data_IF_735199956686
#
_entry.id   IF_735199956686
#
_cell.length_a   1.000
_cell.length_b   1.000
_cell.length_c   1.000
_cell.angle_alpha   90.00
_cell.angle_beta   90.00
_cell.angle_gamma   90.00
#
_symmetry.space_group_name_H-M   'P 1'
#
loop_
_entity.id
_entity.type
_entity.pdbx_description
1 polymer ?
#
# COMPACT_ATOMS: atom_id res chain seq x y z
N UNK A 1 -18.47 18.10 -11.92
CA UNK A 1 -19.44 16.73 -11.32
C UNK A 1 -18.85 15.57 -12.28
N UNK A 2 -18.37 15.39 -13.75
CA UNK A 2 -19.07 14.42 -14.53
C UNK A 2 -17.64 13.15 -13.73
N UNK A 3 -16.40 13.84 -13.56
CA UNK A 3 -15.29 13.33 -12.65
C UNK A 3 -16.01 12.23 -11.42
N UNK A 4 -17.13 12.67 -10.56
CA UNK A 4 -17.24 12.68 -9.64
C UNK A 4 -18.01 11.27 -9.37
N UNK A 5 -19.17 11.11 -10.54
CA UNK A 5 -20.05 9.95 -10.73
C UNK A 5 -19.03 8.60 -11.23
N UNK A 6 -18.13 8.96 -12.20
CA UNK A 6 -17.29 8.22 -12.64
C UNK A 6 -16.66 7.24 -11.65
N UNK A 7 -16.43 7.32 -10.22
CA UNK A 7 -16.24 7.08 -9.43
C UNK A 7 -17.20 6.11 -8.40
N UNK A 8 -18.17 7.14 -8.01
CA UNK A 8 -18.75 6.89 -7.08
C UNK A 8 -19.80 5.90 -7.49
N UNK A 9 -20.60 5.60 -8.75
CA UNK A 9 -21.22 4.49 -9.09
C UNK A 9 -20.73 3.06 -9.06
N UNK A 10 -19.68 3.02 -9.89
CA UNK A 10 -18.58 1.47 -9.52
C UNK A 10 -18.80 1.28 -8.31
N UNK A 11 -18.39 1.94 -7.02
CA UNK A 11 -18.23 2.26 -6.14
C UNK A 11 -18.98 1.61 -5.07
N UNK A 12 -20.47 2.04 -5.58
CA UNK A 12 -21.61 1.87 -4.35
C UNK A 12 -22.06 1.15 -5.04
N UNK A 13 -22.30 -0.03 -6.52
CA UNK A 13 -22.51 -1.12 -6.99
C UNK A 13 -21.93 -1.95 -6.29
N UNK A 14 -20.29 -2.02 -6.47
CA UNK A 14 -19.64 -3.28 -5.77
C UNK A 14 -19.68 -3.08 -4.49
N UNK A 15 -19.80 -2.59 -3.66
CA UNK A 15 -19.89 -2.23 -2.53
C UNK A 15 -21.52 -3.16 -1.71
N UNK A 16 -22.46 -2.44 -2.17
CA UNK A 16 -23.82 -2.95 -2.02
C UNK A 16 -23.74 -4.58 -3.09
N UNK A 17 -23.04 -4.95 -4.20
CA UNK A 17 -22.99 -6.27 -4.66
C UNK A 17 -22.64 -7.33 -3.57
N UNK A 18 -21.02 -6.41 -2.98
CA UNK A 18 -20.35 -7.73 -2.32
C UNK A 18 -20.56 -7.95 -1.35
N UNK A 19 -21.69 -6.83 -0.19
CA UNK A 19 -22.04 -6.63 0.91
C UNK A 19 -23.27 -7.57 1.25
N UNK A 20 -23.90 -7.60 -0.09
CA UNK A 20 -25.02 -8.30 -0.19
C UNK A 20 -24.61 -10.07 -0.38
N UNK A 21 -23.60 -10.44 -1.41
CA UNK A 21 -23.05 -11.51 -0.99
C UNK A 21 -22.44 -12.17 0.23
N UNK A 22 -21.94 -11.30 0.62
CA UNK A 22 -21.60 -11.52 2.49
C UNK A 22 -22.66 -11.72 3.37
N UNK A 23 -23.59 -10.98 3.52
CA UNK A 23 -25.29 -11.37 3.94
C UNK A 23 -25.51 -12.43 3.59
N UNK A 24 -25.53 -13.09 2.58
CA UNK A 24 -26.17 -14.02 2.23
C UNK A 24 -25.02 -15.20 2.74
N UNK A 25 -24.13 -14.89 3.43
CA UNK A 25 -22.80 -16.33 3.78
C UNK A 25 -22.05 -16.68 2.67
N UNK A 26 -21.83 -15.97 1.89
CA UNK A 26 -20.98 -16.37 0.92
C UNK A 26 -19.64 -16.61 1.01
N UNK A 27 -19.19 -17.52 1.00
CA UNK A 27 -17.66 -17.51 2.11
C UNK A 27 -16.20 -18.57 1.36
N UNK A 28 -17.21 -19.00 0.09
CA UNK A 28 -15.87 -19.99 -0.86
C UNK A 28 -16.88 -19.50 -2.02
N UNK A 29 -15.46 -20.32 -3.03
CA UNK A 29 -15.55 -20.39 -4.72
C UNK A 29 -16.74 -21.48 -5.06
N UNK A 30 -18.14 -20.90 -4.18
CA UNK A 30 -19.20 -22.00 -4.24
C UNK A 30 -20.00 -21.82 -5.74
N UNK A 31 -19.81 -20.97 -6.33
CA UNK A 31 -19.93 -20.87 -7.75
C UNK A 31 -19.15 -19.30 -8.29
N UNK A 32 -18.21 -20.37 -9.61
CA UNK A 32 -17.68 -19.78 -10.34
C UNK A 32 -17.97 -18.87 -11.10
N UNK A 33 -19.19 -18.37 -11.11
CA UNK A 33 -19.77 -17.16 -11.91
C UNK A 33 -19.82 -15.74 -10.49
N UNK A 34 -20.10 -15.87 -9.03
CA UNK A 34 -20.04 -15.06 -8.50
C UNK A 34 -18.95 -14.46 -8.26
N UNK A 35 -17.59 -15.37 -8.61
CA UNK A 35 -16.10 -15.07 -8.55
C UNK A 35 -15.93 -14.43 -9.73
N UNK A 36 -16.85 -14.51 -10.36
CA UNK A 36 -16.05 -13.91 -11.86
C UNK A 36 -16.67 -12.24 -12.13
N UNK A 37 -18.32 -12.14 -11.39
CA UNK A 37 -18.76 -11.07 -11.40
C UNK A 37 -17.61 -10.12 -10.23
N UNK A 38 -17.84 -10.82 -9.03
CA UNK A 38 -17.11 -9.76 -8.12
C UNK A 38 -15.76 -9.31 -8.47
N UNK A 39 -14.86 -10.69 -9.17
CA UNK A 39 -13.44 -9.84 -9.70
C UNK A 39 -13.80 -8.48 -10.86
N UNK A 40 -14.41 -8.80 -12.09
CA UNK A 40 -15.33 -8.04 -12.62
C UNK A 40 -15.83 -6.46 -12.19
N UNK A 41 -16.31 -6.43 -11.17
CA UNK A 41 -17.14 -5.47 -10.60
C UNK A 41 -15.72 -4.37 -9.99
N UNK A 42 -15.10 -5.24 -9.08
CA UNK A 42 -13.96 -4.81 -8.18
C UNK A 42 -12.71 -4.18 -9.06
N UNK A 43 -12.51 -4.56 -10.42
CA UNK A 43 -11.38 -4.18 -11.65
C UNK A 43 -11.83 -3.20 -12.20
N UNK A 44 -13.47 -2.94 -12.31
CA UNK A 44 -13.83 -1.97 -12.83
C UNK A 44 -14.25 -0.43 -11.81
N UNK A 45 -14.18 -0.98 -10.73
CA UNK A 45 -13.64 0.10 -9.42
C UNK A 45 -12.78 0.69 -9.53
N UNK A 46 -11.83 -0.84 -9.50
CA UNK A 46 -10.11 -0.08 -9.73
C UNK A 46 -9.79 0.51 -10.49
N UNK A 47 -10.55 0.83 -12.00
CA UNK A 47 -9.93 1.46 -13.02
C UNK A 47 -10.35 2.68 -13.05
N UNK A 48 -12.01 2.77 -12.41
CA UNK A 48 -12.80 4.13 -12.41
C UNK A 48 -11.68 5.22 -10.99
N UNK A 49 -11.77 4.14 -9.66
CA UNK A 49 -10.92 5.19 -8.99
C UNK A 49 -8.98 5.76 -9.34
N UNK A 50 -8.84 4.48 -9.93
CA UNK A 50 -7.84 5.37 -10.73
C UNK A 50 -7.56 6.55 -11.53
N UNK A 51 -8.75 6.50 -11.74
CA UNK A 51 -8.48 7.61 -13.14
C UNK A 51 -9.53 8.97 -12.62
N UNK A 52 -10.26 8.66 -10.98
CA UNK A 52 -10.58 9.64 -10.11
C UNK A 52 -9.68 10.08 -9.15
N UNK A 53 -8.53 9.65 -8.76
CA UNK A 53 -7.59 10.00 -7.90
C UNK A 53 -6.99 11.56 -8.71
N UNK A 54 -6.50 12.54 -8.06
CA UNK A 54 -5.77 13.72 -8.44
C UNK A 54 -4.11 13.21 -9.05
N UNK A 55 -4.18 13.91 -10.27
CA UNK A 55 -2.95 13.49 -10.91
C UNK A 55 -1.77 14.52 -10.52
N UNK A 56 -0.94 14.79 -9.57
CA UNK A 56 0.66 15.38 -9.52
C UNK A 56 0.82 16.75 -10.85
N UNK A 57 0.52 17.52 -10.99
CA UNK A 57 1.26 18.65 -11.61
C UNK A 57 2.93 18.62 -12.02
N UNK A 58 3.17 17.68 -13.21
CA UNK A 58 4.77 17.58 -13.47
C UNK A 58 5.41 18.48 -14.00
N UNK A 59 4.57 19.68 -14.37
CA UNK A 59 4.74 20.36 -15.79
C UNK A 59 5.98 21.37 -15.55
N UNK A 60 6.00 21.27 -14.31
CA UNK A 60 7.53 22.41 -13.85
C UNK A 60 8.81 21.36 -13.68
N UNK A 61 8.70 20.55 -13.66
CA UNK A 61 10.15 19.46 -13.70
C UNK A 61 10.62 19.20 -15.13
N UNK A 62 9.88 20.12 -16.26
CA UNK A 62 9.87 19.50 -17.74
C UNK A 62 11.45 20.13 -18.23
N UNK A 63 12.39 19.89 -17.57
CA UNK A 63 14.02 20.13 -17.94
C UNK A 63 14.06 18.59 -18.65
N UNK A 64 13.51 17.60 -19.23
CA UNK A 64 13.34 16.07 -18.75
C UNK A 64 14.40 15.49 -20.33
N UNK A 65 15.07 14.95 -20.28
CA UNK A 65 15.63 14.57 -21.46
C UNK A 65 15.00 13.38 -22.13
N UNK A 66 14.85 13.21 -23.25
CA UNK A 66 13.94 12.12 -24.19
C UNK A 66 14.46 10.84 -23.64
N UNK A 67 13.01 10.43 -23.65
CA UNK A 67 13.03 9.02 -23.16
C UNK A 67 13.78 7.90 -24.05
N UNK A 68 14.85 7.28 -23.54
CA UNK A 68 15.56 6.25 -24.07
C UNK A 68 14.62 4.95 -23.51
N UNK A 69 13.87 4.61 -24.68
CA UNK A 69 12.72 3.19 -24.69
C UNK A 69 13.72 2.07 -23.85
N UNK A 70 14.50 1.74 -24.77
CA UNK A 70 14.97 0.29 -24.66
C UNK A 70 16.43 0.34 -23.36
N UNK A 71 17.16 1.42 -23.01
CA UNK A 71 17.58 1.54 -21.56
C UNK A 71 16.72 1.79 -20.67
N UNK A 72 15.52 2.23 -20.74
CA UNK A 72 14.80 2.55 -19.60
C UNK A 72 14.09 1.25 -19.13
N UNK A 73 13.37 0.41 -20.52
CA UNK A 73 12.92 -1.19 -20.54
C UNK A 73 13.85 -2.42 -19.95
N UNK A 74 15.12 -2.46 -20.32
CA UNK A 74 15.97 -2.79 -19.38
C UNK A 74 16.45 -3.14 -18.00
N UNK A 75 16.72 -1.57 -17.69
CA UNK A 75 16.43 -1.17 -16.54
C UNK A 75 15.31 -1.69 -15.39
N UNK A 76 14.00 -1.35 -15.63
CA UNK A 76 12.80 -1.34 -15.45
C UNK A 76 12.95 -2.99 -15.27
N UNK A 77 13.02 -3.77 -16.28
CA UNK A 77 12.80 -5.39 -16.11
C UNK A 77 14.11 -5.83 -14.97
N UNK A 78 15.60 -5.47 -15.09
CA UNK A 78 16.90 -5.12 -14.04
C UNK A 78 16.19 -5.48 -12.73
N UNK A 79 15.92 -4.35 -12.09
CA UNK A 79 15.01 -3.43 -10.54
C UNK A 79 13.93 -4.54 -10.76
N UNK A 80 12.79 -4.98 -11.64
CA UNK A 80 12.42 -5.70 -11.21
C UNK A 80 12.59 -7.56 -10.73
N UNK A 81 13.32 -7.79 -11.81
CA UNK A 81 13.85 -8.81 -11.62
C UNK A 81 14.91 -8.78 -9.56
N UNK A 82 15.42 -8.11 -10.05
CA UNK A 82 16.55 -8.13 -8.24
C UNK A 82 15.03 -8.00 -7.27
N UNK A 83 14.16 -7.33 -7.50
CA UNK A 83 12.78 -7.13 -5.89
C UNK A 83 12.84 -9.04 -5.89
N UNK A 84 11.95 -9.29 -6.85
CA UNK A 84 11.51 -10.55 -7.29
C UNK A 84 12.61 -11.66 -6.81
N UNK A 85 13.89 -11.78 -7.17
CA UNK A 85 15.01 -12.03 -6.87
C UNK A 85 15.26 -12.22 -5.36
N UNK A 86 15.63 -10.97 -5.04
CA UNK A 86 15.56 -10.99 -3.17
C UNK A 86 14.61 -11.44 -2.76
N UNK A 87 13.37 -11.08 -3.05
CA UNK A 87 12.70 -12.17 -2.03
C UNK A 87 12.71 -13.25 -2.26
N UNK A 88 12.28 -13.93 -3.53
CA UNK A 88 12.90 -15.40 -3.45
C UNK A 88 14.13 -15.86 -2.93
N UNK A 89 15.13 -15.06 -2.67
CA UNK A 89 16.20 -15.83 -1.85
C UNK A 89 16.20 -15.37 -0.22
N UNK A 90 15.42 -14.39 -0.26
CA UNK A 90 15.67 -14.13 1.46
C UNK A 90 14.34 -13.77 1.98
N UNK A 91 12.89 -14.53 1.85
CA UNK A 91 11.57 -14.24 1.76
C UNK A 91 11.42 -12.70 2.77
N UNK A 92 10.77 -12.72 4.29
CA UNK A 92 11.13 -11.42 4.93
C UNK A 92 11.72 -11.26 5.09
N UNK A 93 13.12 -11.96 5.68
CA UNK A 93 14.30 -11.98 6.04
C UNK A 93 14.47 -10.42 4.99
N UNK A 94 14.56 -10.17 4.05
CA UNK A 94 14.86 -8.79 3.15
C UNK A 94 14.57 -7.43 3.63
N UNK A 95 13.22 -7.70 4.37
CA UNK A 95 12.73 -6.42 5.72
C UNK A 95 13.91 -5.85 6.12
N UNK A 96 14.81 -7.01 7.11
CA UNK A 96 15.89 -6.32 8.09
C UNK A 96 16.81 -5.60 7.10
N UNK A 97 16.91 -5.80 5.63
CA UNK A 97 17.61 -4.91 5.13
C UNK A 97 17.61 -3.43 4.86
N UNK A 98 15.66 -3.45 4.71
CA UNK A 98 15.25 -1.76 4.35
C UNK A 98 15.48 -0.70 5.24
N UNK A 99 15.67 -0.67 6.71
CA UNK A 99 15.92 0.07 7.99
C UNK A 99 17.35 0.68 7.49
N UNK A 100 18.47 -0.59 6.97
CA UNK A 100 19.85 0.32 6.87
C UNK A 100 19.81 0.98 5.47
N UNK A 101 19.20 0.56 4.38
CA UNK A 101 19.24 1.09 3.04
C UNK A 101 18.51 2.40 3.24
N UNK A 102 17.07 2.56 4.36
CA UNK A 102 16.95 3.98 4.43
C UNK A 102 17.93 4.75 5.52
N UNK A 103 18.60 3.96 6.48
CA UNK A 103 19.66 5.18 6.99
C UNK A 103 20.87 5.75 5.89
N UNK A 104 21.14 4.52 4.91
CA UNK A 104 22.24 5.23 3.66
C UNK A 104 21.79 6.07 2.94
N UNK A 105 20.60 5.56 2.99
CA UNK A 105 19.84 7.33 1.91
C UNK A 105 20.24 8.26 2.40
N UNK A 106 20.01 8.60 4.07
CA UNK A 106 19.23 9.79 4.97
C UNK A 106 20.75 10.25 5.19
N UNK A 107 21.85 9.12 5.12
CA UNK A 107 23.41 9.83 5.19
C UNK A 107 23.79 10.38 3.91
N UNK A 108 23.37 9.83 2.97
CA UNK A 108 23.75 10.29 1.13
C UNK A 108 23.37 11.35 1.03
N UNK A 109 21.79 11.73 0.91
CA UNK A 109 21.40 12.77 0.94
C UNK A 109 21.43 13.87 1.88
N UNK A 110 21.84 14.02 3.04
CA UNK A 110 22.45 14.74 4.24
C UNK A 110 21.56 16.12 4.15
N UNK A 111 20.18 15.44 3.73
CA UNK A 111 19.13 16.68 3.92
C UNK A 111 18.66 17.30 5.64
N UNK A 112 18.39 18.27 5.55
CA UNK A 112 18.05 18.78 6.82
C UNK A 112 16.66 17.72 6.86
N UNK A 113 16.00 17.25 7.61
CA UNK A 113 14.69 16.58 7.91
C UNK A 113 13.44 17.66 8.65
N UNK A 114 12.72 17.84 8.52
CA UNK A 114 11.55 18.47 9.51
C UNK A 114 11.66 18.12 10.77
N UNK A 115 11.70 18.55 11.92
CA UNK A 115 11.22 17.83 13.13
C UNK A 115 9.89 17.67 13.14
N UNK A 116 9.03 18.17 12.58
CA UNK A 116 7.69 18.12 12.35
C UNK A 116 7.33 16.26 12.16
N UNK A 117 8.33 16.13 10.76
CA UNK A 117 8.57 15.17 9.93
C UNK A 117 9.25 13.58 10.88
N UNK A 118 10.65 13.64 11.78
CA UNK A 118 10.75 12.87 12.19
C UNK A 118 10.11 12.42 13.86
N UNK A 119 9.33 13.70 14.50
CA UNK A 119 7.92 13.43 15.11
C UNK A 119 6.91 12.28 15.05
N UNK A 120 6.77 12.78 13.44
CA UNK A 120 5.43 12.00 13.08
C UNK A 120 5.92 11.05 12.72
N UNK A 121 7.19 10.18 11.87
CA UNK A 121 7.40 8.87 11.52
C UNK A 121 8.02 8.13 12.98
N UNK A 122 8.16 8.89 14.20
CA UNK A 122 8.18 8.61 15.53
C UNK A 122 7.18 8.03 15.93
N UNK A 123 5.85 8.79 15.98
CA UNK A 123 4.57 8.39 16.39
C UNK A 123 4.31 7.14 15.82
N UNK A 124 4.33 7.14 14.38
CA UNK A 124 3.57 6.19 13.11
C UNK A 124 4.09 4.87 13.66
N UNK A 125 6.03 5.06 13.98
CA UNK A 125 6.29 3.75 14.29
C UNK A 125 6.43 2.99 15.27
N UNK A 126 6.05 4.05 16.46
CA UNK A 126 5.57 3.36 17.99
C UNK A 126 4.05 2.73 17.86
N UNK A 127 3.15 3.45 17.24
CA UNK A 127 2.00 2.92 16.81
C UNK A 127 1.83 1.42 16.20
N UNK A 128 2.65 1.42 15.52
CA UNK A 128 3.12 0.31 14.44
C UNK A 128 4.07 -0.81 14.71
N UNK A 129 4.81 0.12 15.78
CA UNK A 129 5.87 -1.26 16.68
C UNK A 129 4.64 -2.23 17.87
N UNK A 130 3.92 -1.32 18.52
CA UNK A 130 3.15 -1.17 19.67
C UNK A 130 2.03 -2.29 18.90
N UNK A 131 1.45 -2.10 17.84
CA UNK A 131 0.58 -3.39 17.19
C UNK A 131 0.95 -4.52 16.81
N UNK A 132 2.51 -4.19 16.06
CA UNK A 132 2.95 -5.71 16.10
C UNK A 132 3.59 -6.63 17.55
N UNK A 133 3.44 -6.01 18.59
CA UNK A 133 3.49 -6.93 19.62
C UNK A 133 2.60 -8.28 19.86
N UNK A 134 1.10 -7.72 19.55
CA UNK A 134 -0.27 -8.52 18.99
C UNK A 134 0.00 -9.02 18.11
N UNK A 135 0.36 -8.88 17.13
CA UNK A 135 0.42 -9.60 15.77
C UNK A 135 1.50 -10.92 15.42
N UNK A 136 2.33 -10.92 16.35
CA UNK A 136 3.38 -11.54 16.11
C UNK A 136 3.58 -12.64 14.90
N UNK A 137 4.67 -13.15 14.42
CA UNK A 137 5.39 -13.89 13.52
C UNK A 137 5.86 -15.67 13.83
N UNK A 138 5.19 -16.55 13.39
CA UNK A 138 5.92 -17.37 14.09
C UNK A 138 7.22 -17.76 14.34
N UNK A 139 7.85 -17.36 13.32
CA UNK A 139 9.97 -17.09 13.50
C UNK A 139 10.41 -16.36 14.10
N UNK A 140 9.37 -14.86 14.67
CA UNK A 140 10.01 -13.82 15.46
C UNK A 140 9.96 -13.61 16.46
N UNK A 141 10.69 -13.38 17.41
CA UNK A 141 9.91 -12.72 18.55
C UNK A 141 9.57 -11.79 18.65
N UNK A 142 8.06 -11.45 19.72
CA UNK A 142 7.35 -10.09 19.26
C UNK A 142 8.02 -8.96 19.37
N UNK A 143 8.63 -9.08 20.57
CA UNK A 143 9.69 -7.63 20.61
C UNK A 143 10.88 -7.40 19.51
N UNK A 144 10.93 -8.36 18.66
CA UNK A 144 12.20 -8.05 17.72
C UNK A 144 11.27 -7.66 16.93
N UNK A 145 10.23 -8.24 16.25
CA UNK A 145 8.97 -7.67 14.83
C UNK A 145 8.96 -6.03 15.18
N UNK A 146 8.42 -6.19 16.77
CA UNK A 146 7.86 -4.77 17.00
C UNK A 146 9.18 -3.52 16.50
N UNK A 147 10.32 -3.76 17.13
CA UNK A 147 11.65 -3.10 16.87
C UNK A 147 11.74 -2.95 15.50
N UNK A 148 11.63 -4.26 14.81
CA UNK A 148 12.01 -3.83 13.27
C UNK A 148 10.63 -2.70 12.75
N UNK A 149 9.06 -3.04 13.21
CA UNK A 149 8.29 -2.28 12.39
C UNK A 149 8.51 -0.62 13.04
N UNK A 150 8.81 -0.64 14.29
CA UNK A 150 9.40 0.56 14.87
C UNK A 150 10.59 1.64 13.67
N UNK A 151 11.62 0.23 13.37
CA UNK A 151 12.83 0.87 12.45
C UNK A 151 12.56 1.41 11.10
N UNK A 152 11.34 0.58 10.55
CA UNK A 152 10.97 0.19 9.00
C UNK A 152 9.96 1.99 9.06
N UNK A 153 9.53 1.90 10.11
CA UNK A 153 8.77 3.54 9.76
C UNK A 153 9.15 4.68 10.08
N UNK A 154 10.45 5.03 11.15
CA UNK A 154 11.05 5.68 11.76
C UNK A 154 12.32 6.12 10.74
N UNK A 155 13.17 4.68 9.76
CA UNK A 155 13.91 5.44 8.69
C UNK A 155 13.07 5.36 7.14
N UNK A 156 12.08 4.67 7.23
CA UNK A 156 11.48 4.39 5.83
C UNK A 156 10.79 5.70 5.33
N UNK A 157 10.07 6.74 6.50
CA UNK A 157 9.55 7.31 5.62
C UNK A 157 10.20 8.46 5.48
N UNK A 158 11.45 9.33 6.35
CA UNK A 158 11.92 10.60 6.42
C UNK A 158 12.89 9.86 5.15
N UNK A 159 13.45 8.33 4.88
CA UNK A 159 14.03 8.59 3.68
C UNK A 159 13.26 8.90 2.20
N UNK A 160 12.21 8.05 2.33
CA UNK A 160 11.89 8.46 1.54
C UNK A 160 11.17 9.59 0.79
N UNK A 161 10.66 10.86 2.12
CA UNK A 161 10.73 11.89 1.88
C UNK A 161 11.82 12.82 1.51
N UNK A 162 12.74 12.35 1.96
CA UNK A 162 14.34 13.40 1.40
C UNK A 162 14.43 12.86 -0.35
N UNK A 163 14.09 11.73 -0.67
CA UNK A 163 14.42 11.78 -1.83
C UNK A 163 13.06 12.20 -2.51
N UNK A 164 11.68 11.98 -2.23
CA UNK A 164 10.72 12.77 -3.32
C UNK A 164 10.85 14.39 -3.27
N UNK A 165 11.82 15.10 -2.12
CA UNK A 165 12.16 16.29 -1.94
C UNK A 165 13.10 17.11 -2.93
N UNK A 166 14.35 15.96 -2.87
CA UNK A 166 15.37 16.09 -3.70
C UNK A 166 15.17 16.22 -5.12
N UNK A 167 14.10 15.37 -5.69
CA UNK A 167 13.42 15.29 -6.95
C UNK A 167 12.51 15.93 -7.11
N UNK A 168 12.02 16.82 -6.07
CA UNK A 168 10.73 18.22 -6.73
C UNK A 168 9.45 17.41 -6.76
N UNK A 169 9.29 16.39 -6.29
CA UNK A 169 7.74 15.48 -6.45
C UNK A 169 6.76 15.98 -5.25
N UNK A 170 7.53 15.77 -4.16
CA UNK A 170 6.96 16.58 -2.58
C UNK A 170 6.34 17.86 -2.52
N UNK A 171 7.19 18.54 -3.41
CA UNK A 171 6.40 20.01 -4.06
C UNK A 171 5.08 19.83 -4.64
N UNK A 172 5.11 19.06 -5.74
CA UNK A 172 3.74 18.39 -6.84
C UNK A 172 2.88 17.68 -5.64
N UNK A 173 3.29 17.68 -4.67
CA UNK A 173 2.03 16.90 -3.98
C UNK A 173 2.48 15.43 -3.89
N UNK A 174 3.09 14.65 -4.16
CA UNK A 174 3.71 13.24 -4.37
C UNK A 174 3.93 12.61 -2.80
N UNK A 175 3.57 11.40 -2.23
CA UNK A 175 3.99 11.11 -0.89
C UNK A 175 3.54 11.91 0.45
N UNK A 176 3.23 12.84 -0.09
CA UNK A 176 2.59 14.05 1.09
C UNK A 176 1.72 13.46 2.32
N UNK A 177 2.23 14.05 3.67
CA UNK A 177 1.42 13.76 4.94
C UNK A 177 0.36 15.00 4.87
N UNK A 178 -0.69 14.81 4.69
CA UNK A 178 -1.90 15.67 5.37
C UNK A 178 -1.62 16.06 6.96
N UNK A 179 -1.06 15.55 8.23
CA UNK A 179 -1.01 15.91 9.52
C UNK A 179 0.39 17.14 9.45
N UNK A 180 1.26 16.56 8.28
CA UNK A 180 2.84 17.66 8.43
C UNK A 180 1.86 19.04 7.26
N UNK A 181 1.65 18.53 6.65
CA UNK A 181 0.89 20.14 5.52
C UNK A 181 0.19 20.69 6.06
N UNK A 182 -1.47 20.09 6.89
CA UNK A 182 -2.60 20.64 7.42
C UNK A 182 -3.22 20.28 8.55
N UNK A 183 -2.53 19.35 9.08
CA UNK A 183 -2.68 19.16 10.70
C UNK A 183 -3.26 18.29 10.86
N UNK A 184 -3.62 17.66 12.23
CA UNK A 184 -4.51 16.60 12.52
C UNK A 184 -6.02 16.17 12.25
N UNK A 185 -6.79 17.31 12.18
CA UNK A 185 -7.74 16.96 12.22
C UNK A 185 -8.59 16.53 10.00
N UNK A 186 -7.29 17.45 9.76
CA UNK A 186 -7.06 16.80 8.05
C UNK A 186 -6.43 15.85 8.04
N UNK A 187 -5.52 14.94 8.91
CA UNK A 187 -5.30 13.77 8.76
C UNK A 187 -5.93 12.80 8.92
N UNK A 188 -6.89 13.04 10.28
CA UNK A 188 -8.32 12.53 10.84
C UNK A 188 -9.08 11.89 9.61
N UNK A 189 -9.55 13.05 9.26
CA UNK A 189 -10.63 12.99 7.74
C UNK A 189 -10.19 12.52 6.69
N UNK A 190 -8.88 12.14 6.31
CA UNK A 190 -8.10 11.55 5.26
C UNK A 190 -8.04 9.75 5.33
N UNK A 191 -7.77 9.64 6.88
CA UNK A 191 -7.56 8.22 7.58
C UNK A 191 -9.04 7.86 7.11
N UNK A 192 -10.04 8.14 7.82
CA UNK A 192 -11.48 8.23 8.05
C UNK A 192 -12.13 7.72 6.64
N UNK A 193 -11.79 8.73 5.21
CA UNK A 193 -12.00 8.59 3.54
C UNK A 193 -11.22 7.20 3.44
N UNK A 194 -10.12 6.70 3.78
CA UNK A 194 -8.92 6.04 3.17
C UNK A 194 -9.88 4.30 3.76
N UNK A 195 -10.18 4.31 5.18
CA UNK A 195 -11.15 3.44 5.75
C UNK A 195 -12.75 3.43 4.57
N UNK A 196 -13.25 4.96 4.07
CA UNK A 196 -14.40 4.25 3.72
C UNK A 196 -14.37 3.84 2.25
N UNK A 197 -13.26 4.13 1.58
CA UNK A 197 -12.65 4.19 0.47
C UNK A 197 -12.29 2.59 0.45
N UNK A 198 -12.20 2.33 0.68
CA UNK A 198 -11.81 0.83 0.98
C UNK A 198 -12.88 -0.04 1.05
N UNK A 199 -13.20 -0.30 0.88
CA UNK A 199 -15.21 -1.21 1.45
C UNK A 199 -15.30 -2.20 -0.10
N UNK A 200 -15.53 -1.48 -1.14
CA UNK A 200 -15.40 -2.69 -2.47
C UNK A 200 -14.31 -3.65 -2.30
N UNK A 201 -13.23 -3.50 -1.88
CA UNK A 201 -12.17 -4.34 -2.13
C UNK A 201 -12.41 -5.22 -0.73
N UNK A 202 -12.75 -4.54 0.30
CA UNK A 202 -12.82 -4.68 1.47
C UNK A 202 -14.22 -6.58 1.51
N UNK A 203 -14.79 -6.07 1.24
CA UNK A 203 -16.21 -6.77 0.75
C UNK A 203 -15.89 -7.43 -0.36
N UNK A 204 -15.18 -7.27 -0.99
CA UNK A 204 -15.03 -8.55 -2.49
C UNK A 204 -14.18 -9.67 -1.94
N UNK A 205 -12.76 -9.24 -0.72
CA UNK A 205 -12.22 -9.77 -0.34
C UNK A 205 -12.66 -11.19 0.99
N UNK A 206 -14.04 -10.55 1.19
CA UNK A 206 -14.21 -11.05 2.23
C UNK A 206 -15.18 -12.39 1.48
N UNK A 207 -15.78 -11.97 0.50
CA UNK A 207 -16.44 -12.66 -0.70
C UNK A 207 -15.96 -13.68 -1.24
N UNK A 208 -14.70 -13.68 -1.61
CA UNK A 208 -13.44 -14.45 -2.32
C UNK A 208 -12.81 -15.26 -1.61
N UNK A 209 -13.07 -14.93 -0.77
CA UNK A 209 -12.72 -16.32 0.71
C UNK A 209 -11.36 -16.01 1.19
N UNK A 210 -10.93 -14.46 1.29
CA UNK A 210 -9.43 -14.06 2.03
C UNK A 210 -9.49 -14.45 3.70
N UNK A 211 -11.06 -14.16 4.03
CA UNK A 211 -11.81 -14.41 5.50
C UNK A 211 -11.05 -16.18 6.06
N UNK A 212 -10.65 -17.17 4.97
CA UNK A 212 -10.55 -18.28 5.65
C UNK A 212 -9.57 -19.14 6.15
N UNK A 213 -8.87 -18.17 6.70
CA UNK A 213 -7.29 -18.42 7.41
C UNK A 213 -7.70 -17.52 9.02
N UNK A 214 -8.78 -16.92 9.25
CA UNK A 214 -9.08 -16.01 10.39
C UNK A 214 -9.07 -17.04 12.02
N UNK A 215 -8.51 -17.83 11.92
CA UNK A 215 -8.90 -18.63 12.99
C UNK A 215 -7.46 -18.38 14.52
N UNK A 216 -6.81 -16.78 13.99
CA UNK A 216 -6.18 -16.28 14.98
C UNK A 216 -6.80 -15.11 15.21
N UNK A 217 -8.17 -14.68 14.82
CA UNK A 217 -9.20 -13.82 16.02
C UNK A 217 -10.09 -14.40 16.43
N UNK A 218 -9.52 -14.39 18.09
CA UNK A 218 -10.19 -14.31 18.80
C UNK A 218 -11.08 -13.90 19.59
N UNK A 219 -10.89 -12.35 19.38
CA UNK A 219 -11.67 -11.11 20.49
C UNK A 219 -11.50 -10.22 19.47
N UNK A 220 -12.41 -9.31 19.69
CA UNK A 220 -12.93 -8.12 19.18
C UNK A 220 -11.80 -7.20 19.03
N UNK A 221 -11.21 -7.09 19.53
CA UNK A 221 -10.23 -5.71 19.26
C UNK A 221 -8.36 -6.63 18.70
N UNK A 222 -8.61 -7.71 18.69
CA UNK A 222 -7.86 -8.59 17.79
C UNK A 222 -7.33 -7.58 16.08
N UNK A 223 -8.32 -7.20 15.22
CA UNK A 223 -8.11 -7.01 13.98
C UNK A 223 -7.80 -5.52 14.27
N UNK A 224 -7.85 -4.65 15.58
CA UNK A 224 -6.85 -3.43 15.29
C UNK A 224 -5.49 -3.47 15.19
N UNK A 225 -4.83 -4.82 15.20
CA UNK A 225 -3.30 -4.84 15.19
C UNK A 225 -3.04 -4.86 13.52
N UNK A 226 -4.11 -4.83 12.54
CA UNK A 226 -4.08 -4.41 11.55
C UNK A 226 -3.34 -3.07 11.45
N UNK A 227 -3.68 -2.36 12.18
CA UNK A 227 -2.99 -1.13 12.09
C UNK A 227 -1.18 -1.05 11.68
N UNK A 228 -0.61 -2.14 12.21
CA UNK A 228 0.48 -2.48 12.24
C UNK A 228 1.53 -2.74 10.99
N UNK A 229 0.38 -3.57 9.83
CA UNK A 229 0.89 -3.59 8.51
C UNK A 229 0.52 -2.32 7.53
N UNK A 230 -0.92 -1.98 8.03
CA UNK A 230 -1.08 -0.90 7.13
C UNK A 230 -0.06 0.74 7.17
N UNK A 231 0.70 0.67 8.61
CA UNK A 231 1.71 1.58 8.61
C UNK A 231 3.26 1.52 7.88
N UNK A 232 3.28 0.22 8.32
CA UNK A 232 4.65 0.22 8.26
C UNK A 232 4.95 -0.34 6.43
N UNK A 233 4.30 -0.57 6.14
CA UNK A 233 3.85 -1.34 4.56
C UNK A 233 4.08 -0.30 3.93
N UNK A 234 3.52 1.23 4.21
CA UNK A 234 3.17 2.09 3.49
C UNK A 234 4.07 2.70 3.73
N UNK A 235 4.93 2.97 5.20
CA UNK A 235 5.97 3.22 5.20
C UNK A 235 7.36 2.76 4.06
N UNK A 236 7.61 1.69 4.17
CA UNK A 236 9.02 0.82 4.14
C UNK A 236 8.13 0.87 2.56
N UNK A 237 6.56 0.52 1.99
CA UNK A 237 6.79 -0.80 0.22
C UNK A 237 6.48 0.46 -0.54
N UNK A 238 5.44 1.84 -0.18
CA UNK A 238 5.20 3.04 -0.66
C UNK A 238 5.74 3.90 -0.83
N UNK A 239 6.65 4.74 0.80
CA UNK A 239 7.01 5.46 0.73
C UNK A 239 8.75 5.61 0.81
N UNK A 240 9.20 4.27 1.05
CA UNK A 240 11.37 4.14 0.70
C UNK A 240 10.87 3.62 -0.72
N UNK A 241 10.09 2.19 -0.72
CA UNK A 241 10.92 1.75 -2.16
C UNK A 241 10.58 2.48 -3.67
N UNK A 242 9.40 2.68 -3.48
CA UNK A 242 9.11 3.34 -4.93
C UNK A 242 9.82 4.66 -5.27
N UNK A 243 9.97 5.56 -4.20
CA UNK A 243 11.27 6.72 -4.69
C UNK A 243 12.78 5.83 -4.57
N UNK A 244 13.07 4.64 -4.15
CA UNK A 244 14.14 4.34 -4.33
C UNK A 244 14.51 3.96 -5.83
N UNK A 245 13.14 2.73 -6.22
CA UNK A 245 13.08 2.56 -7.54
C UNK A 245 12.87 3.98 -8.82
N UNK A 246 12.46 4.65 -8.05
CA UNK A 246 12.12 5.91 -9.31
C UNK A 246 13.50 6.41 -9.18
N UNK A 247 14.52 6.69 -8.10
CA UNK A 247 15.84 6.75 -8.75
C UNK A 247 16.62 6.14 -9.63
N UNK A 248 16.65 5.03 -9.55
CA UNK A 248 17.02 4.29 -10.29
C UNK A 248 17.12 4.30 -11.69
N UNK A 249 15.47 4.40 -11.79
CA UNK A 249 14.97 4.64 -13.68
C UNK A 249 14.81 6.44 -14.16
N UNK A 250 15.06 7.39 -13.27
CA UNK A 250 14.56 9.04 -13.45
C UNK A 250 15.62 9.15 -14.69
N UNK A 251 16.85 8.31 -14.95
CA UNK A 251 18.02 8.34 -15.92
C UNK A 251 17.43 8.43 -17.18
N UNK A 252 16.28 7.92 -16.97
CA UNK A 252 16.16 7.12 -18.94
C UNK A 252 14.61 7.52 -19.34
N UNK A 253 13.53 8.16 -18.87
CA UNK A 253 12.28 8.46 -18.80
C UNK A 253 12.18 9.63 -18.57
N UNK A 254 10.69 10.42 -18.82
CA UNK A 254 10.31 11.47 -18.22
C UNK A 254 9.82 10.78 -16.62
N UNK A 255 9.15 11.85 -15.94
CA UNK A 255 9.35 12.00 -14.68
C UNK A 255 7.79 11.30 -13.95
N UNK A 256 6.68 11.66 -15.05
CA UNK A 256 5.55 10.67 -14.79
C UNK A 256 5.87 9.05 -15.14
N UNK A 257 6.61 9.13 -16.20
CA UNK A 257 6.64 7.61 -17.30
C UNK A 257 7.32 7.20 -15.74
N UNK A 258 8.36 7.89 -15.31
CA UNK A 258 9.23 6.42 -14.23
C UNK A 258 8.35 6.13 -13.35
N UNK A 259 7.76 7.05 -12.76
CA UNK A 259 7.11 7.21 -11.14
C UNK A 259 5.81 6.41 -11.10
N UNK A 260 5.39 6.31 -12.42
CA UNK A 260 4.37 5.65 -12.98
C UNK A 260 4.80 3.79 -13.11
N UNK A 261 5.84 3.82 -13.44
CA UNK A 261 6.34 2.06 -13.58
C UNK A 261 7.28 2.01 -12.28
N UNK A 262 7.72 2.69 -11.77
CA UNK A 262 8.37 2.44 -10.43
C UNK A 262 7.24 2.33 -9.61
N UNK A 263 5.97 2.56 -8.97
CA UNK A 263 4.58 2.42 -8.56
C UNK A 263 3.88 0.90 -8.88
N UNK A 264 4.17 0.70 -10.45
CA UNK A 264 3.67 -0.61 -11.07
C UNK A 264 4.28 -1.49 -10.64
N UNK A 265 6.03 -1.79 -10.73
CA UNK A 265 6.80 -2.54 -10.24
C UNK A 265 7.03 -2.74 -8.69
N UNK A 266 6.83 -2.13 -7.77
CA UNK A 266 7.04 -2.45 -6.61
C UNK A 266 5.31 -2.70 -6.18
N UNK A 267 4.42 -2.95 -6.91
CA UNK A 267 3.25 -2.86 -6.40
C UNK A 267 3.17 -4.64 -6.84
N UNK A 268 3.60 -4.64 -7.57
CA UNK A 268 3.65 -6.50 -8.68
C UNK A 268 4.71 -7.33 -7.59
N UNK A 269 5.98 -6.50 -7.66
CA UNK A 269 6.96 -7.04 -6.57
C UNK A 269 6.09 -7.40 -4.97
N UNK A 270 5.28 -6.58 -4.22
CA UNK A 270 5.23 -6.18 -2.96
C UNK A 270 3.78 -7.57 -3.06
N UNK A 271 2.88 -8.09 -3.80
CA UNK A 271 2.10 -8.58 -4.36
C UNK A 271 2.49 -9.92 -3.83
N UNK A 272 3.46 -10.50 -4.78
CA UNK A 272 4.32 -11.37 -5.31
C UNK A 272 4.65 -11.99 -3.55
N UNK A 273 5.37 -11.01 -2.52
CA UNK A 273 5.63 -11.28 -1.12
C UNK A 273 4.73 -11.76 -0.74
N UNK A 274 3.24 -11.18 -0.86
CA UNK A 274 2.29 -12.23 0.09
C UNK A 274 1.45 -13.27 -0.56
N UNK A 275 1.87 -13.87 -1.71
CA UNK A 275 1.66 -14.71 -2.55
C UNK A 275 2.11 -16.09 -2.62
N UNK A 276 3.67 -16.17 -2.00
CA UNK A 276 4.64 -16.44 -2.16
C UNK A 276 4.65 -17.55 -1.34
N UNK A 277 3.72 -19.26 -1.63
CA UNK A 277 3.80 -20.52 -1.48
C UNK A 277 4.05 -21.42 -2.56
N UNK A 278 3.53 -20.84 -4.10
CA UNK A 278 3.49 -21.73 -5.22
C UNK A 278 3.68 -20.74 -6.66
N UNK A 279 4.61 -19.67 -6.33
CA UNK A 279 4.35 -18.92 -7.64
C UNK A 279 3.14 -19.07 -8.26
N UNK A 280 2.07 -18.50 -7.41
CA UNK A 280 0.69 -18.00 -7.60
C UNK A 280 0.58 -16.82 -8.48
N UNK A 281 1.08 -16.83 -9.79
CA UNK A 281 0.77 -15.46 -10.59
C UNK A 281 -0.65 -14.90 -10.85
N UNK A 282 -1.87 -15.88 -10.56
CA UNK A 282 -2.58 -15.13 -10.96
C UNK A 282 -3.31 -14.45 -9.43
N UNK A 283 -3.26 -14.97 -8.58
CA UNK A 283 -3.09 -14.11 -7.54
C UNK A 283 -2.23 -13.17 -7.11
N UNK A 284 -1.06 -13.00 -7.42
CA UNK A 284 0.02 -12.08 -7.84
C UNK A 284 -0.50 -11.27 -8.43
N UNK A 285 -1.37 -11.31 -9.71
CA UNK A 285 -1.76 -10.35 -10.35
C UNK A 285 -2.98 -9.74 -9.99
N UNK A 286 -3.59 -10.53 -9.63
CA UNK A 286 -5.05 -10.07 -8.94
C UNK A 286 -5.14 -9.01 -7.95
N UNK A 287 -3.91 -9.55 -6.98
CA UNK A 287 -3.72 -8.96 -5.64
C UNK A 287 -2.90 -7.39 -6.26
N UNK A 288 -2.18 -7.59 -6.75
CA UNK A 288 -1.38 -6.87 -7.80
C UNK A 288 -2.21 -5.42 -8.09
N UNK A 289 -2.94 -6.23 -8.77
CA UNK A 289 -4.30 -4.98 -9.74
C UNK A 289 -4.99 -4.48 -8.98
N UNK A 290 -5.45 -5.37 -8.33
CA UNK A 290 -6.86 -4.75 -7.37
C UNK A 290 -6.43 -4.39 -6.17
N UNK A 291 -5.72 -4.99 -5.49
CA UNK A 291 -5.23 -4.25 -4.28
C UNK A 291 -4.21 -3.33 -4.23
N UNK A 292 -2.97 -3.80 -4.15
CA UNK A 292 -1.38 -2.94 -4.58
C UNK A 292 -1.41 -2.01 -5.04
N UNK A 293 -1.92 -2.03 -6.33
CA UNK A 293 -1.42 -0.75 -6.77
C UNK A 293 -2.10 0.62 -6.74
N UNK A 294 -3.99 0.12 -6.43
CA UNK A 294 -4.88 1.34 -6.59
C UNK A 294 -4.33 2.00 -5.22
N UNK A 295 -3.80 1.35 -3.89
CA UNK A 295 -3.42 1.20 -2.70
C UNK A 295 -2.06 2.56 -2.97
N UNK A 296 -1.22 1.85 -3.55
CA UNK A 296 -0.22 2.59 -4.22
C UNK A 296 -0.39 3.90 -4.73
N UNK A 297 -1.11 4.47 -5.64
CA UNK A 297 -1.53 5.47 -6.53
C UNK A 297 -2.44 6.62 -5.42
N UNK A 298 -2.77 5.83 -3.88
CA UNK A 298 -3.96 6.83 -3.16
C UNK A 298 -2.36 7.25 -1.96
N UNK A 299 -1.92 6.29 -2.14
CA UNK A 299 -0.61 6.94 -1.03
C UNK A 299 0.39 8.09 -1.69
N UNK A 300 0.75 7.54 -2.69
CA UNK A 300 1.28 8.90 -3.57
C UNK A 300 0.55 10.08 -4.42
N UNK A 301 -0.62 10.01 -4.66
CA UNK A 301 -0.97 10.72 -5.43
C UNK A 301 -1.61 11.60 -4.07
N UNK A 302 -2.78 11.21 -3.53
CA UNK A 302 -3.51 11.63 -2.72
C UNK A 302 -2.69 11.84 -1.24
N UNK A 303 -2.82 11.41 -0.15
CA UNK A 303 -1.82 11.10 0.81
C UNK A 303 -1.87 10.44 1.42
N UNK A 304 -0.25 10.36 2.37
CA UNK A 304 -0.33 8.71 3.04
C UNK A 304 -1.67 8.54 4.43
N UNK A 305 -1.81 9.19 5.22
CA UNK A 305 -3.27 9.34 5.93
C UNK A 305 -4.28 8.63 5.25
N UNK A 306 -4.94 8.24 4.11
CA UNK A 306 -5.69 7.77 3.80
C UNK A 306 -5.16 6.75 2.52
N UNK A 307 -4.02 6.39 2.46
CA UNK A 307 -3.41 5.02 2.06
C UNK A 307 -3.43 3.94 3.46
N UNK A 308 -3.14 4.52 4.49
CA UNK A 308 -3.60 4.16 5.51
C UNK A 308 -3.86 3.62 6.17
N UNK A 309 -5.30 4.55 6.12
CA UNK A 309 -6.80 4.22 6.28
C UNK A 309 -7.01 3.28 5.78
N UNK A 310 -7.29 3.00 3.92
CA UNK A 310 -7.26 2.30 3.40
C UNK A 310 -6.86 0.87 3.28
N UNK A 311 -5.86 0.77 3.93
CA UNK A 311 -5.07 -0.65 3.91
C UNK A 311 -5.55 -1.10 5.20
N UNK A 312 -5.65 -0.27 6.58
CA UNK A 312 -5.75 -0.62 7.69
C UNK A 312 -7.75 -1.35 7.79
N UNK A 313 -8.59 -0.51 7.19
CA UNK A 313 -9.89 -0.40 7.01
C UNK A 313 -9.92 -2.13 5.66
N UNK A 314 -9.32 -2.16 4.75
CA UNK A 314 -9.25 -3.43 4.45
C UNK A 314 -9.04 -4.43 5.48
N UNK A 315 -7.72 -4.40 5.91
CA UNK A 315 -7.54 -5.79 6.76
C UNK A 315 -8.27 -5.83 7.74
N UNK A 316 -8.80 -4.98 8.31
CA UNK A 316 -9.51 -4.51 9.93
C UNK A 316 -10.85 -5.45 9.47
N UNK A 317 -11.33 -5.29 7.93
CA UNK A 317 -12.68 -5.65 8.03
C UNK A 317 -12.83 -7.03 7.36
N UNK A 318 -11.70 -7.55 6.82
CA UNK A 318 -11.54 -9.15 6.57
C UNK A 318 -10.89 -10.04 7.34
N UNK A 319 -10.80 -9.27 8.85
CA UNK A 319 -10.52 -10.15 10.09
C UNK A 319 -11.74 -9.85 10.93
N UNK A 320 -12.57 -8.79 10.81
CA UNK A 320 -13.43 -8.34 11.97
C UNK A 320 -14.91 -9.04 11.38
N UNK A 321 -14.64 -8.50 9.78
CA UNK A 321 -16.40 -8.83 9.27
C UNK A 321 -16.95 -10.67 9.54
N UNK A 322 -15.90 -11.73 9.44
CA UNK A 322 -15.90 -13.36 9.50
C UNK A 322 -15.56 -13.47 10.79
N UNK A 323 -15.26 -13.27 11.86
CA UNK A 323 -15.46 -12.82 13.34
C UNK A 323 -16.82 -13.06 14.27
N UNK A 324 -17.43 -11.30 13.50
CA UNK A 324 -18.97 -11.01 14.02
C UNK A 324 -20.30 -12.26 13.65
N UNK A 325 -19.62 -12.65 11.97
CA UNK A 325 -20.93 -13.29 11.43
C UNK A 325 -20.51 -14.63 11.88
N UNK A 326 -19.54 -15.20 12.24
CA UNK A 326 -19.37 -16.54 11.89
C UNK A 326 -18.86 -17.22 13.36
N UNK A 327 -18.18 -16.31 14.13
CA UNK A 327 -17.66 -16.84 15.70
C UNK A 327 -18.50 -17.10 16.89
N UNK A 328 -20.20 -16.35 16.29
CA UNK A 328 -21.40 -16.65 17.52
C UNK A 328 -21.28 -16.16 18.67
N UNK A 329 -21.46 -15.29 18.74
CA UNK A 329 -21.51 -14.52 20.39
C UNK A 329 -22.52 -15.18 21.07
#
# INVERSE_FOLDING_TARGET
MARRNVFLIPWLITTLGAGWFVMQGQRTFSAPWIVAVILALTFYTTVAFLRWLPKPAFDDLSQESQTRPGLFLCTLIGVGGILFLAYWLWGLTVLFALPLIGLIVLVVLRRQMDKREIIYALGLGAIAGIAALAAGINFISPAVWAILQLCLVLVGLPAGWSILRQYGLLQTGVGRSRLISDGLVSALISFGQGIVLCFPWMLSAVVLGSSTSGTWVQAWWQPLTALQPAIAEEAWGRMLLIPLVYIVLRRFAKTQTVLTAAIIVVSYAFAYWHTSSNLDWFTTIMMGTLLVLPLSFLCLYRDLESAIGFHFGYDFGTALIPFLLFQGF
#
